data_IF_036203746473
#
_entry.id   IF_036203746473
#
_cell.length_a   1.000
_cell.length_b   1.000
_cell.length_c   1.000
_cell.angle_alpha   90.00
_cell.angle_beta   90.00
_cell.angle_gamma   90.00
#
_symmetry.space_group_name_H-M   'P 1'
#
loop_
_entity.id
_entity.type
_entity.pdbx_description
1 polymer ?
#
# COMPACT_ATOMS: atom_id res chain seq x y z
N UNK A 1 20.38 -12.40 -6.77
CA UNK A 1 20.49 -11.00 -5.87
C UNK A 1 20.57 -9.98 -7.05
N UNK A 2 19.41 -9.37 -7.31
CA UNK A 2 19.29 -7.84 -8.18
C UNK A 2 20.14 -6.77 -7.67
N UNK A 3 21.12 -6.84 -8.20
CA UNK A 3 22.46 -5.60 -7.95
C UNK A 3 21.58 -3.80 -7.56
N UNK A 4 20.55 -3.76 -7.51
CA UNK A 4 20.08 -2.80 -7.46
C UNK A 4 18.39 -2.68 -7.30
N UNK A 5 18.05 -3.24 -6.13
CA UNK A 5 16.99 -3.19 -6.21
C UNK A 5 16.03 -1.99 -5.23
N UNK A 6 15.32 -1.13 -5.68
CA UNK A 6 14.85 0.04 -5.25
C UNK A 6 13.30 0.23 -5.18
N UNK A 7 13.05 0.42 -3.94
CA UNK A 7 11.57 1.01 -3.31
C UNK A 7 10.79 1.39 -4.57
N UNK A 8 11.34 2.56 -5.67
CA UNK A 8 10.36 3.31 -6.83
C UNK A 8 9.48 2.16 -8.08
N UNK A 9 10.82 0.83 -7.70
CA UNK A 9 10.62 0.17 -8.84
C UNK A 9 9.54 -1.02 -8.48
N UNK A 10 9.80 -1.29 -7.24
CA UNK A 10 8.50 -2.07 -6.71
C UNK A 10 7.33 -1.19 -6.82
N UNK A 11 7.31 0.47 -6.16
CA UNK A 11 6.25 0.90 -6.44
C UNK A 11 5.65 1.01 -7.78
N UNK A 12 6.26 1.53 -8.60
CA UNK A 12 5.75 0.95 -10.53
C UNK A 12 5.43 -0.16 -10.77
N UNK A 13 5.77 -1.46 -10.43
CA UNK A 13 5.47 -2.75 -10.62
C UNK A 13 4.03 -2.67 -10.07
N UNK A 14 3.90 -2.59 -8.72
CA UNK A 14 2.67 -2.44 -8.08
C UNK A 14 1.31 -1.99 -8.73
N UNK A 15 1.94 -0.38 -9.09
CA UNK A 15 0.77 0.33 -10.20
C UNK A 15 0.50 -0.30 -11.36
N UNK A 16 1.25 -1.28 -12.00
CA UNK A 16 1.37 -1.76 -12.89
C UNK A 16 0.45 -2.84 -13.27
N UNK A 17 0.44 -3.32 -12.05
CA UNK A 17 0.01 -5.04 -11.71
C UNK A 17 -1.65 -4.26 -11.21
N UNK A 18 -2.21 -3.11 -10.40
CA UNK A 18 -3.31 -3.18 -9.81
C UNK A 18 -4.16 -2.67 -10.56
N UNK A 19 -3.60 -1.50 -12.04
CA UNK A 19 -3.47 -0.33 -12.31
C UNK A 19 -4.34 -1.13 -14.07
N UNK A 20 -3.30 -0.95 -14.44
CA UNK A 20 -3.43 -1.54 -16.27
C UNK A 20 -3.64 -3.07 -16.34
N UNK A 21 -3.07 -3.71 -15.78
CA UNK A 21 -2.86 -5.07 -15.64
C UNK A 21 -4.03 -5.60 -15.14
N UNK A 22 -4.93 -5.37 -14.14
CA UNK A 22 -5.83 -5.37 -12.80
C UNK A 22 -6.98 -6.93 -13.67
N UNK A 23 -6.81 -7.01 -14.92
CA UNK A 23 -7.76 -7.73 -14.96
C UNK A 23 -7.73 -9.41 -15.45
N UNK A 24 -5.80 -9.30 -15.56
CA UNK A 24 -5.29 -10.44 -14.71
C UNK A 24 -5.20 -11.62 -13.79
N UNK A 25 -5.54 -12.67 -13.67
CA UNK A 25 -6.12 -13.45 -12.21
C UNK A 25 -4.57 -13.43 -11.82
N UNK A 26 -4.72 -13.02 -10.32
CA UNK A 26 -3.84 -12.79 -9.37
C UNK A 26 -2.90 -11.46 -9.58
N UNK A 27 -3.52 -10.73 -10.53
CA UNK A 27 -2.65 -9.39 -10.75
C UNK A 27 -2.43 -8.28 -9.45
N UNK A 28 -3.58 -8.45 -8.26
CA UNK A 28 -3.86 -8.11 -6.89
C UNK A 28 -2.80 -8.39 -6.34
N UNK A 29 -2.38 -9.08 -6.31
CA UNK A 29 -1.59 -10.41 -5.35
C UNK A 29 -0.13 -9.91 -6.04
N UNK A 30 0.23 -9.50 -7.38
CA UNK A 30 1.66 -9.65 -7.06
C UNK A 30 1.77 -8.40 -7.05
N UNK A 31 0.53 -7.39 -7.90
CA UNK A 31 0.90 -5.71 -6.78
C UNK A 31 1.06 -5.48 -5.49
N UNK A 32 0.11 -6.70 -4.92
CA UNK A 32 0.12 -6.18 -3.44
C UNK A 32 1.93 -6.49 -2.38
N UNK A 33 2.06 -8.13 -3.26
CA UNK A 33 3.86 -7.95 -3.17
C UNK A 33 4.61 -6.61 -3.23
N UNK A 34 4.67 -5.97 -4.15
CA UNK A 34 5.89 -5.10 -4.57
C UNK A 34 4.96 -3.93 -3.91
N UNK A 35 3.94 -3.97 -3.56
CA UNK A 35 3.35 -2.53 -2.42
C UNK A 35 4.08 -2.72 -1.02
N UNK A 36 4.20 -3.95 -0.76
CA UNK A 36 4.56 -4.20 0.54
C UNK A 36 6.23 -3.92 0.56
N UNK A 37 6.87 -4.39 -0.35
CA UNK A 37 8.17 -4.46 -0.70
C UNK A 37 8.96 -2.85 -0.75
N UNK A 38 8.53 -1.92 -1.48
CA UNK A 38 8.13 -0.77 -1.71
C UNK A 38 8.29 0.06 -0.29
N UNK A 39 7.54 -0.40 0.58
CA UNK A 39 7.44 -0.14 1.84
C UNK A 39 8.41 -0.57 3.14
N UNK A 40 8.86 -1.78 2.34
CA UNK A 40 10.29 -2.61 3.30
C UNK A 40 11.66 -1.68 3.35
N UNK A 41 11.78 -1.21 1.56
CA UNK A 41 13.02 -0.29 1.49
C UNK A 41 12.76 0.33 1.29
N UNK A 42 11.93 1.41 1.84
CA UNK A 42 11.99 3.29 2.29
C UNK A 42 11.09 3.20 2.78
N UNK A 43 10.65 2.74 4.52
CA UNK A 43 9.73 3.27 5.16
C UNK A 43 9.54 4.23 5.71
N UNK A 44 10.21 5.65 5.40
CA UNK A 44 10.02 6.97 5.71
C UNK A 44 9.64 7.41 4.53
N UNK A 45 8.94 6.92 3.72
CA UNK A 45 8.41 7.94 2.34
C UNK A 45 6.69 7.46 2.44
N UNK A 46 6.30 8.36 2.95
CA UNK A 46 4.54 8.04 2.98
C UNK A 46 3.87 8.01 2.32
N UNK A 47 4.57 8.06 0.87
CA UNK A 47 3.67 7.95 -0.40
C UNK A 47 3.72 6.51 -0.65
N UNK A 48 4.37 5.45 -0.57
CA UNK A 48 4.37 3.82 -0.41
C UNK A 48 3.60 3.70 0.24
N UNK A 49 3.19 3.93 1.62
CA UNK A 49 2.32 3.27 2.74
C UNK A 49 1.01 3.63 2.19
N UNK A 50 1.07 5.02 2.01
CA UNK A 50 -0.31 5.37 1.18
C UNK A 50 -0.55 4.83 -0.10
N UNK A 51 0.24 4.18 -0.89
CA UNK A 51 -0.21 3.29 -2.01
C UNK A 51 0.07 1.66 -1.46
N UNK A 52 0.13 1.81 -0.25
CA UNK A 52 -0.09 0.09 0.47
C UNK A 52 -1.71 0.21 0.96
N UNK A 53 -1.99 1.09 1.42
CA UNK A 53 -3.54 1.43 2.09
C UNK A 53 -4.50 1.33 0.82
N UNK A 54 -4.20 1.00 -0.53
CA UNK A 54 -5.08 1.00 -1.77
C UNK A 54 -5.39 -0.47 -1.40
N UNK A 55 -4.89 -1.29 -0.93
CA UNK A 55 -4.85 -3.00 -1.04
C UNK A 55 -6.09 -3.14 0.39
N UNK A 56 -6.35 -2.50 1.07
CA UNK A 56 -7.22 -2.21 1.79
C UNK A 56 -8.75 -1.71 1.24
N UNK A 57 -8.80 -0.79 0.03
CA UNK A 57 -9.75 -0.67 -0.19
C UNK A 57 -10.26 -1.53 -1.24
N UNK A 58 -10.04 -2.62 -1.76
CA UNK A 58 -10.04 -3.42 -2.77
C UNK A 58 -11.12 -4.59 -2.67
N UNK A 59 -12.09 -5.30 -3.01
CA UNK A 59 -12.89 -6.34 -2.52
C UNK A 59 -12.44 -7.59 -1.98
N UNK A 60 -10.80 -7.74 -2.53
CA UNK A 60 -10.46 -8.84 -2.00
C UNK A 60 -9.88 -8.89 -0.54
N UNK A 61 -9.67 -7.31 0.02
CA UNK A 61 -9.12 -7.15 1.28
C UNK A 61 -7.90 -7.44 1.79
N UNK A 62 -7.06 -7.45 0.50
CA UNK A 62 -5.91 -8.37 0.68
C UNK A 62 -4.77 -7.36 1.89
N UNK A 63 -5.22 -6.33 2.45
CA UNK A 63 -4.33 -5.66 3.37
C UNK A 63 -5.49 -5.79 4.78
N UNK A 64 -5.31 -6.01 5.90
CA UNK A 64 -5.84 -6.29 6.90
C UNK A 64 -6.75 -5.23 7.60
N UNK A 65 -7.68 -5.19 8.16
CA UNK A 65 -7.79 -3.76 8.85
C UNK A 65 -6.69 -3.43 10.26
N UNK A 66 -6.57 -4.51 10.88
CA UNK A 66 -5.35 -3.94 11.64
C UNK A 66 -3.80 -3.59 11.35
N UNK A 67 -3.63 -4.33 10.06
CA UNK A 67 -2.49 -3.88 9.14
C UNK A 67 -2.69 -2.64 8.43
N UNK A 68 -3.80 -2.01 8.10
CA UNK A 68 -4.07 -0.93 7.44
C UNK A 68 -4.11 0.05 8.37
N UNK A 69 -4.54 -0.18 10.12
CA UNK A 69 -4.96 0.90 10.80
C UNK A 69 -3.31 1.00 11.30
N UNK A 70 -2.57 0.32 11.54
CA UNK A 70 -0.96 0.05 11.57
C UNK A 70 -0.31 1.09 10.91
N UNK A 71 -0.75 1.34 9.65
CA UNK A 71 0.09 1.77 8.32
C UNK A 71 -0.03 3.47 8.50
N UNK A 72 -1.84 3.21 8.58
CA UNK A 72 -2.39 4.67 8.62
C UNK A 72 -1.76 5.43 9.83
N UNK A 73 -1.90 5.07 10.90
CA UNK A 73 -1.05 5.30 12.16
C UNK A 73 0.24 6.17 11.91
N UNK A 74 1.06 4.47 11.32
CA UNK A 74 2.33 5.59 10.77
C UNK A 74 2.61 6.84 9.84
N UNK A 75 1.59 6.76 9.17
CA UNK A 75 2.03 7.99 8.38
C UNK A 75 1.58 9.43 8.90
N UNK A 76 0.25 9.11 9.80
CA UNK A 76 -0.04 10.71 10.79
C UNK A 76 0.81 10.75 11.29
N UNK A 77 1.88 9.93 11.94
CA UNK A 77 3.19 10.33 12.53
C UNK A 77 4.29 11.19 11.50
N UNK A 78 4.00 10.99 10.58
CA UNK A 78 5.00 11.94 9.51
C UNK A 78 4.31 13.00 8.63
N UNK A 79 3.26 12.83 8.57
CA UNK A 79 2.17 13.51 7.68
C UNK A 79 0.92 13.86 8.80
N UNK A 80 0.70 14.51 9.71
CA UNK A 80 -0.46 14.73 10.60
C UNK A 80 -1.73 15.06 9.63
N UNK A 81 -1.63 15.76 8.28
CA UNK A 81 -2.68 16.09 7.63
C UNK A 81 -2.76 15.14 6.42
N UNK A 82 -2.08 13.87 6.81
CA UNK A 82 -2.16 12.95 5.40
C UNK A 82 -3.91 12.94 5.60
N UNK A 83 -4.42 12.63 4.47
CA UNK A 83 -6.09 12.49 3.93
C UNK A 83 -6.30 11.31 3.79
N UNK A 84 -5.63 10.67 3.11
CA UNK A 84 -5.60 9.07 3.18
C UNK A 84 -5.63 8.55 4.07
N UNK A 85 -4.88 8.64 4.81
CA UNK A 85 -4.23 7.52 6.56
C UNK A 85 -5.55 8.24 7.17
N UNK A 86 -6.68 9.14 7.05
CA UNK A 86 -7.62 9.68 8.16
C UNK A 86 -8.85 9.10 7.28
N UNK A 87 -8.65 9.06 6.15
CA UNK A 87 -10.01 7.56 5.54
C UNK A 87 -10.11 6.07 6.05
N UNK A 88 -9.03 5.67 5.52
CA UNK A 88 -8.74 4.70 5.98
C UNK A 88 -9.19 4.31 7.63
N UNK A 89 -8.36 5.36 8.79
CA UNK A 89 -9.27 4.91 9.48
C UNK A 89 -11.02 5.18 10.05
N UNK A 90 -11.61 5.93 9.80
CA UNK A 90 -12.64 6.08 9.40
C UNK A 90 -13.47 4.60 8.60
N UNK A 91 -12.86 4.33 7.81
CA UNK A 91 -13.60 3.22 7.29
C UNK A 91 -13.59 1.80 8.44
N UNK A 92 -11.68 1.88 8.82
CA UNK A 92 -11.85 0.30 9.94
C UNK A 92 -12.93 0.75 11.33
N UNK A 93 -13.41 1.95 11.98
CA UNK A 93 -14.31 2.37 12.71
C UNK A 93 -15.54 2.13 12.47
N UNK A 94 -15.91 1.69 10.96
CA UNK A 94 -17.55 1.68 10.57
C UNK A 94 -17.91 0.46 10.69
N UNK A 95 -16.75 -0.66 10.44
CA UNK A 95 -17.08 -1.96 10.22
C UNK A 95 -17.13 -2.76 11.81
#
# INVERSE_FOLDING_TARGET
>A
MVKHEEATFHCIASHLMCLPLCSIDGAYNVGFYHAKRAVELSPEDASFKEHLLFYHAIPDKLLSDEEAEKIAKSILEMEPDNQTAKEHLRLIRRD
#
